data_IF_075385575639
#
_entry.id   IF_075385575639
#
_cell.length_a   1.000
_cell.length_b   1.000
_cell.length_c   1.000
_cell.angle_alpha   90.00
_cell.angle_beta   90.00
_cell.angle_gamma   90.00
#
_symmetry.space_group_name_H-M   'P 1'
#
loop_
_entity.id
_entity.type
_entity.pdbx_description
1 polymer ?
#
# COMPACT_ATOMS: atom_id res chain seq x y z
N UNK A 1 -13.42 -33.34 -11.03
CA UNK A 1 -13.38 -32.00 -11.90
C UNK A 1 -13.98 -30.81 -11.12
N UNK A 2 -12.99 -30.64 -10.15
CA UNK A 2 -13.08 -29.48 -9.30
C UNK A 2 -11.89 -28.96 -8.10
N UNK A 3 -11.58 -28.00 -9.45
CA UNK A 3 -10.36 -27.42 -8.89
C UNK A 3 -10.15 -25.74 -9.02
N UNK A 4 -11.51 -25.11 -9.30
CA UNK A 4 -11.23 -24.01 -10.34
C UNK A 4 -12.04 -22.98 -9.30
N UNK A 5 -12.72 -23.58 -8.47
CA UNK A 5 -13.60 -22.61 -7.26
C UNK A 5 -13.00 -21.87 -6.27
N UNK A 6 -11.45 -22.31 -5.69
CA UNK A 6 -10.58 -22.10 -4.92
C UNK A 6 -9.81 -21.45 -5.31
N UNK A 7 -9.44 -21.07 -6.27
CA UNK A 7 -8.31 -19.75 -7.00
C UNK A 7 -9.11 -19.30 -7.04
N UNK A 8 -10.37 -18.55 -7.92
CA UNK A 8 -11.20 -17.23 -7.74
C UNK A 8 -11.35 -16.90 -6.62
N UNK A 9 -11.96 -17.74 -5.29
CA UNK A 9 -11.85 -17.59 -4.44
C UNK A 9 -11.21 -16.82 -3.76
N UNK A 10 -9.96 -16.87 -3.18
CA UNK A 10 -8.59 -16.47 -2.88
C UNK A 10 -8.15 -15.44 -3.81
N UNK A 11 -8.47 -15.11 -5.42
CA UNK A 11 -8.21 -13.94 -5.98
C UNK A 11 -9.02 -12.47 -5.57
N UNK A 12 -10.23 -13.11 -5.43
CA UNK A 12 -11.22 -12.35 -4.62
C UNK A 12 -10.78 -11.56 -3.69
N UNK A 13 -10.56 -12.62 -2.65
CA UNK A 13 -9.75 -12.05 -1.39
C UNK A 13 -8.72 -11.07 -1.08
N UNK A 14 -7.70 -11.72 -2.23
CA UNK A 14 -6.68 -10.89 -2.50
C UNK A 14 -6.96 -9.67 -2.86
N UNK A 15 -7.20 -9.00 -3.84
CA UNK A 15 -8.40 -8.01 -4.38
C UNK A 15 -9.13 -7.11 -3.13
N UNK A 16 -9.88 -7.45 -2.51
CA UNK A 16 -10.39 -6.68 -1.03
C UNK A 16 -9.05 -6.09 -0.50
N UNK A 17 -8.31 -6.79 -0.21
CA UNK A 17 -7.14 -6.84 0.88
C UNK A 17 -6.39 -5.77 -0.06
N UNK A 18 -6.03 -5.36 -1.59
CA UNK A 18 -5.24 -4.74 -1.91
C UNK A 18 -6.00 -3.46 -1.60
N UNK A 19 -7.63 -3.13 -1.74
CA UNK A 19 -7.77 -2.25 -1.80
C UNK A 19 -8.27 -1.37 -0.88
N UNK A 20 -8.23 -2.54 0.46
CA UNK A 20 -8.46 -2.20 1.75
C UNK A 20 -7.48 -1.15 2.23
N UNK A 21 -6.11 -2.02 1.75
CA UNK A 21 -4.90 -1.55 2.09
C UNK A 21 -4.55 -0.20 1.40
N UNK A 22 -5.02 -0.18 0.35
CA UNK A 22 -4.93 1.50 -0.60
C UNK A 22 -5.48 2.07 -0.23
N UNK A 23 -6.65 1.96 0.33
CA UNK A 23 -7.63 3.00 1.03
C UNK A 23 -7.17 3.68 2.42
N UNK A 24 -6.31 2.62 3.20
CA UNK A 24 -5.94 3.07 4.48
C UNK A 24 -4.50 3.63 4.16
N UNK A 25 -3.61 3.59 3.19
CA UNK A 25 -2.75 3.84 3.18
C UNK A 25 -2.71 5.88 2.43
N UNK A 26 -3.92 5.77 1.46
CA UNK A 26 -4.48 7.57 1.30
C UNK A 26 -5.39 8.48 1.99
N UNK A 27 -5.91 7.53 3.12
CA UNK A 27 -6.05 8.40 4.43
C UNK A 27 -4.97 8.30 5.11
N UNK A 28 -4.12 7.80 5.62
CA UNK A 28 -2.91 7.57 6.24
C UNK A 28 -2.13 9.14 5.33
N UNK A 29 -2.16 9.26 3.92
CA UNK A 29 -1.22 10.46 3.25
C UNK A 29 -2.20 11.08 3.36
N UNK A 30 -3.41 11.09 3.61
CA UNK A 30 -4.31 12.86 3.33
C UNK A 30 -4.02 13.20 4.85
N UNK A 31 -3.80 12.48 5.82
CA UNK A 31 -4.10 12.95 7.60
C UNK A 31 -2.33 13.36 7.52
N UNK A 32 -1.33 13.00 6.68
CA UNK A 32 0.01 13.53 7.44
C UNK A 32 0.97 14.34 6.30
N UNK A 33 0.77 15.42 7.45
CA UNK A 33 1.62 16.81 7.39
C UNK A 33 2.81 16.43 7.11
N UNK A 34 3.43 16.25 5.78
CA UNK A 34 5.47 15.54 6.20
C UNK A 34 5.76 16.71 5.60
N UNK A 35 5.36 17.89 5.08
CA UNK A 35 5.65 19.08 4.18
C UNK A 35 5.75 19.80 4.81
N UNK A 36 6.12 21.51 5.60
CA UNK A 36 5.60 22.23 6.21
C UNK A 36 6.31 22.40 7.55
N UNK A 37 5.47 22.99 8.23
CA UNK A 37 6.00 23.04 10.12
C UNK A 37 7.04 21.78 10.07
N UNK A 38 6.21 20.79 10.12
CA UNK A 38 6.49 19.13 10.40
C UNK A 38 8.23 18.88 10.06
N UNK A 39 9.09 18.83 9.19
CA UNK A 39 10.15 19.16 8.67
C UNK A 39 10.82 20.23 9.54
N UNK A 40 10.13 21.43 10.18
CA UNK A 40 11.70 22.09 10.37
C UNK A 40 11.03 21.93 12.26
N UNK A 41 9.99 21.85 12.90
CA UNK A 41 9.66 21.58 14.13
C UNK A 41 9.85 20.22 14.73
N UNK A 42 9.55 18.97 13.85
CA UNK A 42 9.68 17.59 14.29
C UNK A 42 10.30 16.72 12.90
N UNK A 43 11.41 17.10 13.25
CA UNK A 43 12.28 16.25 11.64
C UNK A 43 11.75 14.62 11.95
N UNK A 44 12.16 13.90 12.94
CA UNK A 44 11.97 12.51 13.45
C UNK A 44 10.33 12.34 12.63
N UNK A 45 9.62 12.80 13.27
CA UNK A 45 8.59 12.59 12.68
C UNK A 45 8.25 12.39 11.41
N UNK A 46 8.72 13.40 11.03
CA UNK A 46 8.97 13.61 9.36
C UNK A 46 9.21 12.00 8.86
N UNK A 47 10.58 11.73 9.10
CA UNK A 47 11.55 10.76 8.73
C UNK A 47 10.58 9.48 8.88
N UNK A 48 9.71 9.14 9.96
CA UNK A 48 9.33 8.32 10.84
C UNK A 48 8.18 8.08 9.48
N UNK A 49 7.53 9.14 8.98
CA UNK A 49 6.29 9.18 8.24
C UNK A 49 6.45 8.89 6.79
N UNK A 50 7.64 9.15 6.34
CA UNK A 50 8.59 9.02 5.04
C UNK A 50 8.73 7.55 4.95
N UNK A 51 9.73 6.83 5.97
CA UNK A 51 9.92 5.38 6.43
C UNK A 51 8.49 4.51 6.10
N UNK A 52 7.83 4.87 6.58
CA UNK A 52 5.88 4.01 6.33
C UNK A 52 5.70 4.50 4.88
N UNK A 53 5.52 5.22 4.44
CA UNK A 53 5.38 5.72 3.22
C UNK A 53 6.09 4.17 2.24
N UNK A 54 7.24 4.16 1.96
CA UNK A 54 8.75 3.88 1.30
C UNK A 54 7.73 2.06 1.62
N UNK A 55 7.55 1.86 3.16
CA UNK A 55 7.03 0.76 3.69
C UNK A 55 5.80 0.29 2.94
N UNK A 56 4.53 0.66 2.93
CA UNK A 56 3.36 0.28 2.13
C UNK A 56 3.55 0.45 0.87
N UNK A 57 4.45 1.30 -0.30
CA UNK A 57 4.39 0.74 -1.26
C UNK A 57 5.35 -0.18 -1.38
N UNK A 58 6.25 -0.62 -0.90
CA UNK A 58 6.93 -2.55 -1.23
C UNK A 58 5.71 -2.74 -0.59
N UNK A 59 5.21 -3.10 0.04
CA UNK A 59 3.87 -4.06 0.41
C UNK A 59 2.79 -4.08 -0.66
N UNK A 60 2.50 -3.07 -1.45
CA UNK A 60 1.54 -2.56 -2.75
C UNK A 60 2.12 -3.68 -3.78
N UNK A 61 3.24 -3.45 -3.94
CA UNK A 61 4.10 -3.51 -5.26
C UNK A 61 4.31 -5.47 -4.91
N UNK A 62 3.83 -5.52 -4.02
CA UNK A 62 4.93 -7.26 -3.61
C UNK A 62 3.23 -7.80 -3.67
N UNK A 63 2.04 -6.72 -3.69
CA UNK A 63 0.89 -7.59 -3.44
C UNK A 63 0.22 -7.70 -4.66
N UNK A 64 0.74 -6.66 -5.37
CA UNK A 64 0.45 -6.49 -6.81
C UNK A 64 0.64 -7.35 -8.01
N UNK A 65 2.62 -7.70 -7.34
CA UNK A 65 3.08 -8.18 -8.94
C UNK A 65 3.04 -9.93 -8.39
N UNK A 66 3.21 -10.40 -7.09
CA UNK A 66 3.30 -11.95 -6.39
C UNK A 66 1.57 -12.43 -6.24
N UNK A 67 0.81 -11.61 -5.78
CA UNK A 67 -0.37 -12.25 -5.56
C UNK A 67 -1.34 -11.71 -6.82
N UNK A 68 -1.41 -10.53 -7.36
CA UNK A 68 -2.32 -10.68 -8.28
C UNK A 68 -1.48 -10.62 -9.25
N UNK A 69 -0.61 -10.90 -9.68
CA UNK A 69 0.05 -10.64 -11.12
C UNK A 69 0.04 -9.64 -12.33
N UNK A 70 -0.35 -8.57 -11.22
CA UNK A 70 -0.51 -6.89 -12.16
C UNK A 70 0.87 -6.17 -11.73
N UNK A 71 1.05 -5.49 -12.78
CA UNK A 71 2.76 -4.73 -13.01
C UNK A 71 2.25 -3.70 -12.02
N UNK A 72 2.77 -3.35 -10.73
CA UNK A 72 2.96 -2.30 -9.60
C UNK A 72 3.87 -1.10 -10.63
N UNK A 73 3.31 0.47 -10.77
CA UNK A 73 3.97 1.36 -11.58
C UNK A 73 5.13 1.69 -10.60
N UNK A 74 6.08 2.38 -10.58
CA UNK A 74 6.85 2.69 -9.67
C UNK A 74 6.71 4.23 -9.48
N UNK A 75 6.18 4.93 -10.19
CA UNK A 75 5.76 6.35 -10.21
C UNK A 75 4.95 6.28 -10.91
N UNK A 76 3.78 7.72 -10.48
CA UNK A 76 3.01 8.57 -11.27
C UNK A 76 3.23 10.04 -11.79
#
# INVERSE_FOLDING_TARGET
>A
MRRSLGTHYSRDIAVQLVQSLSQSFLTFESACRIWGEVKTQTPQLATARLGLILFFQQILKLLLSEVLGVFAPSEI
#
